data_IF_687987342020
#
_entry.id   IF_687987342020
#
_cell.length_a   1.000
_cell.length_b   1.000
_cell.length_c   1.000
_cell.angle_alpha   90.00
_cell.angle_beta   90.00
_cell.angle_gamma   90.00
#
_symmetry.space_group_name_H-M   'P 1'
#
loop_
_entity.id
_entity.type
_entity.pdbx_description
1 polymer ?
#
# COMPACT_ATOMS: atom_id res chain seq x y z
N UNK A 1 42.85 8.90 39.34
CA UNK A 1 43.04 8.53 37.72
C UNK A 1 42.37 7.58 37.46
N UNK A 2 40.89 7.47 36.75
CA UNK A 2 39.73 6.45 36.29
C UNK A 2 39.01 6.95 35.79
N UNK A 3 38.97 7.48 34.88
CA UNK A 3 37.94 7.42 33.48
C UNK A 3 37.88 6.48 32.76
N UNK A 4 36.60 5.79 31.96
CA UNK A 4 36.62 4.73 31.36
C UNK A 4 35.82 3.62 32.46
N UNK A 5 34.31 3.04 32.18
CA UNK A 5 33.57 3.52 30.42
C UNK A 5 32.28 3.46 31.22
N UNK A 6 31.61 4.34 31.04
CA UNK A 6 29.37 4.26 30.80
C UNK A 6 29.34 3.95 29.88
N UNK A 7 29.03 2.77 28.97
CA UNK A 7 28.33 2.36 28.21
C UNK A 7 26.83 3.00 27.96
N UNK A 8 26.47 3.96 26.81
CA UNK A 8 24.78 3.97 26.80
C UNK A 8 24.34 2.71 26.20
N UNK A 9 23.66 2.32 27.11
CA UNK A 9 22.25 1.63 26.24
C UNK A 9 21.52 2.44 25.32
N UNK A 10 21.43 2.06 24.20
CA UNK A 10 21.34 2.34 22.99
C UNK A 10 21.60 1.61 21.62
N UNK A 11 20.52 1.08 20.98
CA UNK A 11 20.60 0.62 19.77
C UNK A 11 19.69 -0.40 19.40
N UNK A 12 17.82 -0.21 18.99
CA UNK A 12 17.58 0.51 18.25
C UNK A 12 16.30 1.01 18.87
N UNK A 13 16.02 2.01 18.73
CA UNK A 13 14.44 2.02 19.11
C UNK A 13 14.31 2.70 17.47
N UNK A 14 13.52 1.85 17.04
CA UNK A 14 12.95 1.88 15.98
C UNK A 14 12.18 3.17 15.50
N UNK A 15 12.88 4.15 15.50
CA UNK A 15 12.29 5.29 14.95
C UNK A 15 11.71 5.42 13.68
N UNK A 16 10.52 4.41 14.13
CA UNK A 16 9.02 4.57 12.87
C UNK A 16 8.62 5.56 13.11
N UNK A 17 9.79 7.04 12.67
CA UNK A 17 8.99 8.28 11.69
C UNK A 17 8.86 7.61 10.38
N UNK A 18 7.45 7.22 10.16
CA UNK A 18 7.19 8.56 8.98
C UNK A 18 5.98 9.61 9.66
N UNK A 19 6.32 11.11 9.38
CA UNK A 19 5.15 12.03 9.02
C UNK A 19 4.27 10.96 7.92
N UNK A 20 3.47 10.41 7.91
CA UNK A 20 2.50 9.51 6.97
C UNK A 20 2.43 10.83 5.62
N UNK A 21 2.54 9.58 4.62
CA UNK A 21 1.83 10.55 3.38
C UNK A 21 0.33 10.77 3.43
N UNK A 22 0.02 11.80 4.00
CA UNK A 22 -1.29 11.91 4.30
C UNK A 22 -2.45 11.80 2.84
N UNK A 23 -1.38 11.45 1.80
CA UNK A 23 -2.64 11.60 0.81
C UNK A 23 -1.99 10.30 0.04
N UNK A 24 -1.73 8.89 0.48
CA UNK A 24 -1.58 7.66 0.20
C UNK A 24 -2.86 6.73 0.69
N UNK A 25 -3.03 6.18 -0.36
CA UNK A 25 -4.29 5.23 0.13
C UNK A 25 -4.17 4.03 -0.85
N UNK A 26 -4.38 2.92 0.17
CA UNK A 26 -4.49 1.73 -0.61
C UNK A 26 -5.17 1.66 -1.81
N UNK A 27 -5.19 0.59 -2.35
CA UNK A 27 -6.11 0.15 -3.74
C UNK A 27 -5.63 -1.02 -4.13
N UNK A 28 -6.79 -1.55 -4.31
CA UNK A 28 -6.93 -3.02 -4.87
C UNK A 28 -7.24 -2.33 -6.80
N UNK A 29 -6.26 -2.77 -7.18
CA UNK A 29 -6.64 -2.92 -8.76
C UNK A 29 -6.94 -4.50 -10.01
N UNK A 30 -7.95 -4.14 -10.43
CA UNK A 30 -8.43 -5.66 -10.71
C UNK A 30 -7.48 -5.10 -12.73
N UNK A 31 -7.59 -6.59 -12.89
CA UNK A 31 -7.04 -6.35 -14.28
C UNK A 31 -8.01 -7.25 -15.21
N UNK A 32 -8.03 -7.20 -16.78
CA UNK A 32 -9.09 -7.59 -17.23
C UNK A 32 -8.52 -8.85 -18.06
N UNK A 33 -9.29 -10.14 -18.06
CA UNK A 33 -9.09 -10.90 -18.27
C UNK A 33 -7.97 -11.23 -19.65
N UNK A 34 -8.17 -10.48 -20.21
CA UNK A 34 -7.05 -10.19 -21.81
C UNK A 34 -5.81 -10.16 -21.36
N UNK A 35 -5.83 -9.15 -20.58
CA UNK A 35 -4.11 -8.61 -19.93
C UNK A 35 -3.63 -9.52 -18.91
N UNK A 36 -4.54 -10.62 -19.00
CA UNK A 36 -3.92 -11.71 -17.15
C UNK A 36 -2.72 -11.53 -17.52
N UNK A 37 -2.38 -12.65 -18.81
CA UNK A 37 -1.21 -13.04 -19.43
C UNK A 37 -0.08 -12.20 -19.33
N UNK A 38 -0.16 -10.74 -19.00
CA UNK A 38 0.59 -9.75 -19.52
C UNK A 38 0.98 -9.24 -18.05
N UNK A 39 -0.28 -9.33 -16.76
CA UNK A 39 0.03 -8.95 -15.61
C UNK A 39 1.04 -8.17 -14.94
N UNK A 40 2.41 -9.03 -15.19
CA UNK A 40 3.84 -8.26 -14.84
C UNK A 40 3.83 -7.31 -15.66
N UNK A 41 3.97 -7.13 -17.14
CA UNK A 41 4.22 -5.58 -17.77
C UNK A 41 3.36 -4.95 -17.30
N UNK A 42 1.61 -5.07 -16.90
CA UNK A 42 0.77 -4.49 -16.28
C UNK A 42 0.94 -3.72 -15.03
N UNK A 43 1.55 -4.43 -14.24
CA UNK A 43 2.49 -4.07 -12.88
C UNK A 43 3.29 -3.38 -12.61
N UNK A 44 3.98 -3.59 -13.91
CA UNK A 44 5.18 -2.09 -14.37
C UNK A 44 4.61 -0.65 -14.50
N UNK A 45 3.62 -1.05 -15.25
CA UNK A 45 2.97 0.17 -16.02
C UNK A 45 2.64 0.88 -14.85
N UNK A 46 1.83 0.14 -13.85
CA UNK A 46 1.14 0.69 -12.55
C UNK A 46 2.39 1.18 -11.55
N UNK A 47 3.25 0.61 -11.76
CA UNK A 47 4.52 1.39 -10.54
C UNK A 47 4.99 2.76 -11.39
N UNK A 48 5.06 2.67 -12.85
CA UNK A 48 5.97 3.70 -13.49
C UNK A 48 5.01 5.06 -13.53
N UNK A 49 3.48 4.46 -13.43
CA UNK A 49 2.50 5.28 -13.37
C UNK A 49 1.91 6.13 -11.56
N UNK A 50 2.95 5.18 -10.74
CA UNK A 50 3.34 6.00 -8.96
C UNK A 50 2.42 4.70 -8.20
N UNK A 51 2.02 4.07 -8.95
CA UNK A 51 1.61 2.81 -7.60
C UNK A 51 2.77 2.24 -6.85
N UNK A 52 3.03 2.34 -5.51
CA UNK A 52 3.31 1.25 -4.80
C UNK A 52 2.90 -0.28 -4.71
N UNK A 53 3.37 -1.41 -5.72
CA UNK A 53 2.81 -2.35 -5.06
C UNK A 53 3.46 -3.22 -4.45
N UNK A 54 2.74 -3.61 -3.58
CA UNK A 54 2.10 -4.24 -1.90
C UNK A 54 2.49 -5.97 -2.55
N UNK A 55 1.33 -6.23 -3.25
CA UNK A 55 1.23 -7.90 -3.81
C UNK A 55 0.55 -8.08 -5.08
N UNK A 56 0.68 -9.10 -5.69
CA UNK A 56 0.18 -8.96 -7.24
C UNK A 56 -0.22 -10.87 -7.10
N UNK A 57 -1.29 -10.79 -7.46
CA UNK A 57 -1.74 -12.24 -7.39
C UNK A 57 -2.77 -12.35 -9.39
N UNK A 58 -1.13 -12.99 -9.81
CA UNK A 58 -1.12 -13.04 -11.16
C UNK A 58 -2.24 -13.83 -11.88
N UNK A 59 -2.82 -14.74 -10.75
CA UNK A 59 -3.74 -16.23 -11.27
C UNK A 59 -5.34 -15.57 -11.25
N UNK A 60 -5.36 -14.65 -10.10
CA UNK A 60 -7.00 -14.01 -9.70
C UNK A 60 -6.73 -12.25 -10.37
N UNK A 61 -5.54 -12.09 -11.13
CA UNK A 61 -5.97 -10.46 -12.08
C UNK A 61 -5.59 -9.24 -10.75
N UNK A 62 -5.59 -9.48 -9.76
CA UNK A 62 -5.57 -8.85 -8.58
C UNK A 62 -3.97 -8.28 -8.28
N UNK A 63 -4.34 -6.42 -8.35
CA UNK A 63 -2.95 -6.04 -7.86
C UNK A 63 -3.33 -5.10 -6.84
N UNK A 64 -2.50 -4.96 -5.35
CA UNK A 64 -2.66 -4.67 -4.25
C UNK A 64 -1.81 -3.39 -4.03
N UNK A 65 -1.74 -2.15 -3.35
CA UNK A 65 -0.56 -1.34 -3.67
C UNK A 65 -1.24 -0.22 -3.08
N UNK A 66 -0.08 1.09 -2.89
CA UNK A 66 -0.40 2.18 -2.16
C UNK A 66 0.17 3.27 -3.20
N UNK A 67 -0.88 3.98 -3.13
CA UNK A 67 -0.94 5.32 -4.51
C UNK A 67 -1.11 6.42 -3.65
N UNK A 68 -0.48 7.57 -4.50
CA UNK A 68 -1.44 9.12 -4.01
C UNK A 68 -2.71 9.10 -4.52
N UNK A 69 -3.22 9.67 -3.71
CA UNK A 69 -4.67 10.14 -4.18
C UNK A 69 -4.68 11.01 -5.60
N UNK A 70 -3.82 11.73 -5.72
CA UNK A 70 -4.44 12.58 -7.08
C UNK A 70 -3.64 11.89 -8.19
N UNK A 71 -2.77 10.41 -7.92
CA UNK A 71 -2.31 9.56 -8.75
C UNK A 71 -3.56 8.62 -9.26
N UNK A 72 -4.14 8.73 -8.65
CA UNK A 72 -5.28 7.62 -8.81
C UNK A 72 -6.45 7.30 -10.03
N UNK A 73 -6.63 8.85 -10.64
CA UNK A 73 -6.80 8.78 -12.06
C UNK A 73 -6.10 7.95 -13.27
N UNK A 74 -4.92 8.78 -12.92
CA UNK A 74 -3.65 7.80 -14.06
C UNK A 74 -3.75 6.33 -14.20
N UNK A 75 -3.96 5.75 -12.99
CA UNK A 75 -3.70 4.06 -12.52
C UNK A 75 -5.05 3.82 -13.31
N UNK A 76 -6.66 4.19 -12.95
CA UNK A 76 -7.52 3.78 -14.19
C UNK A 76 -7.13 4.48 -15.61
N UNK A 77 -5.98 4.72 -16.37
CA UNK A 77 -5.70 4.92 -17.73
C UNK A 77 -5.63 4.11 -18.21
N UNK A 78 -4.64 3.13 -17.01
CA UNK A 78 -3.58 2.46 -17.98
C UNK A 78 -3.97 1.04 -18.57
N UNK A 79 -3.61 0.82 -19.69
CA UNK A 79 -3.95 -0.19 -20.47
C UNK A 79 -4.35 -1.58 -19.57
N UNK A 80 -5.57 -2.33 -19.88
CA UNK A 80 -5.67 -3.75 -18.94
C UNK A 80 -6.07 -3.61 -17.63
N UNK A 81 -5.95 -2.02 -17.12
CA UNK A 81 -7.13 -1.94 -15.91
C UNK A 81 -8.54 -2.57 -16.31
N UNK A 82 -9.11 -3.04 -15.75
CA UNK A 82 -10.70 -3.04 -15.84
C UNK A 82 -11.25 -2.31 -14.73
N UNK A 83 -10.32 -2.16 -13.07
CA UNK A 83 -11.36 -1.69 -12.15
C UNK A 83 -10.05 -1.04 -11.40
N UNK A 84 -10.46 -0.19 -10.19
CA UNK A 84 -9.64 0.93 -9.27
C UNK A 84 -10.11 1.03 -8.06
N UNK A 85 -9.97 0.12 -7.43
CA UNK A 85 -11.05 0.38 -5.80
C UNK A 85 -10.07 0.70 -4.71
N UNK A 86 -10.44 1.57 -3.79
CA UNK A 86 -9.77 2.29 -2.84
C UNK A 86 -9.81 1.28 -1.78
N UNK A 87 -9.17 0.94 -0.99
CA UNK A 87 -9.17 0.07 0.21
C UNK A 87 -9.68 0.62 1.50
N UNK A 88 -11.22 1.16 1.59
CA UNK A 88 -11.36 1.86 2.59
C UNK A 88 -11.23 0.78 4.00
N UNK A 89 -10.38 0.99 5.05
CA UNK A 89 -10.40 0.58 6.13
C UNK A 89 -11.89 0.96 6.76
N UNK A 90 -12.32 -0.03 6.87
CA UNK A 90 -14.27 0.25 8.02
C UNK A 90 -13.53 -0.58 9.23
N UNK A 91 -13.38 0.86 10.06
CA UNK A 91 -13.16 0.40 11.44
C UNK A 91 -14.81 0.38 11.77
N UNK A 92 -15.08 -1.30 12.44
CA UNK A 92 -16.30 -1.55 12.99
C UNK A 92 -16.25 -1.17 14.46
N UNK A 93 -16.54 -0.21 14.95
CA UNK A 93 -16.75 -0.08 16.86
C UNK A 93 -16.91 -1.06 17.10
N UNK A 94 -15.98 -1.09 18.23
CA UNK A 94 -15.63 -2.14 19.13
C UNK A 94 -17.04 -2.33 20.02
N UNK A 95 -17.39 -4.00 20.01
CA UNK A 95 -18.83 -4.53 20.62
C UNK A 95 -18.11 -4.26 22.06
N UNK A 96 -18.76 -2.98 22.66
CA UNK A 96 -18.78 -3.01 24.31
C UNK A 96 -19.65 -1.59 24.99
N UNK A 97 -20.48 -1.79 24.04
CA UNK A 97 -21.43 -0.26 25.01
C UNK A 97 -22.57 -1.13 25.61
N UNK A 98 -22.73 -1.20 26.77
CA UNK A 98 -23.51 -1.73 27.84
C UNK A 98 -25.11 -2.20 26.82
N UNK A 99 -25.36 -3.27 26.63
CA UNK A 99 -26.38 -3.77 26.42
C UNK A 99 -27.35 -3.42 27.90
N UNK A 100 -28.65 -2.66 27.99
CA UNK A 100 -29.16 -2.41 29.28
C UNK A 100 -29.92 -3.45 29.05
#
# INVERSE_FOLDING_TARGET
MGLLSCSPSGSDIVDANPGADMSKVQVTISIDDAHLEQIDQVAEQLKASGLSVDQTMSTLGIVTGSVDSDKMSSLSEVAGVDSVEVDKTITLPPPGSDVQ
#
